data_IF_917333045971
#
_entry.id   IF_917333045971
#
_cell.length_a   1.000
_cell.length_b   1.000
_cell.length_c   1.000
_cell.angle_alpha   90.00
_cell.angle_beta   90.00
_cell.angle_gamma   90.00
#
_symmetry.space_group_name_H-M   'P 1'
#
loop_
_entity.id
_entity.type
_entity.pdbx_description
1 polymer ?
#
# COMPACT_ATOMS: atom_id res chain seq x y z
N UNK A 1 27.83 -5.21 -12.81
CA UNK A 1 28.35 -4.51 -11.69
C UNK A 1 28.11 -5.42 -10.49
N UNK A 2 28.92 -4.70 -8.75
CA UNK A 2 28.51 -5.78 -8.27
C UNK A 2 27.26 -4.86 -7.17
N UNK A 3 26.74 -5.89 -6.43
CA UNK A 3 25.53 -5.63 -5.28
C UNK A 3 25.81 -4.20 -4.41
N UNK A 4 26.91 -4.06 -4.25
CA UNK A 4 27.56 -2.92 -3.57
C UNK A 4 27.37 -1.74 -4.07
N UNK A 5 27.97 -1.82 -5.45
CA UNK A 5 28.16 -0.44 -6.07
C UNK A 5 26.59 -0.39 -6.47
N UNK A 6 25.72 -1.24 -7.05
CA UNK A 6 24.28 -0.71 -6.99
C UNK A 6 23.50 0.05 -6.00
N UNK A 7 23.70 -0.73 -4.95
CA UNK A 7 23.16 -0.32 -3.79
C UNK A 7 23.77 1.38 -3.40
N UNK A 8 24.94 1.49 -2.96
CA UNK A 8 26.06 2.35 -2.85
C UNK A 8 25.27 3.90 -3.93
N UNK A 9 25.22 3.77 -5.21
CA UNK A 9 25.00 4.54 -6.04
C UNK A 9 23.41 5.05 -5.97
N UNK A 10 22.21 4.08 -5.96
CA UNK A 10 20.89 4.26 -5.81
C UNK A 10 20.42 4.31 -4.31
N UNK A 11 21.26 4.35 -3.46
CA UNK A 11 20.84 5.28 -1.82
C UNK A 11 21.37 6.64 -2.15
N UNK A 12 22.66 6.77 -3.07
CA UNK A 12 22.92 8.19 -2.50
C UNK A 12 22.32 9.52 -3.20
N UNK A 13 21.24 8.80 -4.61
CA UNK A 13 20.46 9.60 -5.45
C UNK A 13 18.84 9.77 -4.63
N UNK A 14 18.81 8.77 -4.16
CA UNK A 14 17.45 8.52 -3.35
C UNK A 14 17.48 9.18 -2.21
N UNK A 15 18.39 9.39 -1.63
CA UNK A 15 18.81 10.56 0.11
C UNK A 15 18.99 11.98 -0.50
N UNK A 16 19.27 12.18 -1.79
CA UNK A 16 19.78 13.17 -1.97
C UNK A 16 18.25 13.76 -2.42
N UNK A 17 16.76 13.22 -2.42
CA UNK A 17 15.89 13.42 -2.93
C UNK A 17 14.85 13.60 -1.71
N UNK A 18 15.08 12.52 -1.26
CA UNK A 18 13.73 11.76 -0.09
C UNK A 18 14.23 12.49 1.36
N UNK A 19 15.68 13.04 2.00
CA UNK A 19 15.84 12.82 2.89
C UNK A 19 15.29 14.55 3.13
N UNK A 20 15.80 15.56 2.40
CA UNK A 20 14.82 16.87 2.08
C UNK A 20 13.28 16.90 2.83
N UNK A 21 12.69 15.71 2.24
CA UNK A 21 10.99 15.95 2.18
C UNK A 21 10.79 14.93 3.51
N UNK A 22 11.94 14.77 4.45
CA UNK A 22 11.68 14.49 5.71
C UNK A 22 11.69 12.54 6.05
N UNK A 23 12.02 11.88 4.65
CA UNK A 23 12.13 10.36 4.47
C UNK A 23 12.98 9.93 5.50
N UNK A 24 13.09 8.82 6.45
CA UNK A 24 13.90 7.69 7.48
C UNK A 24 14.43 6.87 6.23
N UNK A 25 15.61 6.59 6.39
CA UNK A 25 16.17 5.18 5.47
C UNK A 25 16.39 4.47 6.53
N UNK A 26 16.09 3.07 5.78
CA UNK A 26 16.09 2.00 6.77
C UNK A 26 17.29 0.96 5.54
N UNK A 27 18.50 0.89 5.64
CA UNK A 27 19.10 0.17 4.50
C UNK A 27 19.76 -1.28 4.64
N UNK A 28 19.37 -1.48 5.97
CA UNK A 28 20.16 -2.60 6.65
C UNK A 28 18.81 -4.03 6.61
N UNK A 29 19.09 -4.76 6.26
CA UNK A 29 18.25 -6.08 5.75
C UNK A 29 17.95 -6.75 4.40
N UNK A 30 17.28 -7.15 4.25
CA UNK A 30 16.99 -7.63 2.82
C UNK A 30 16.08 -6.75 1.75
N UNK A 31 15.60 -5.88 2.34
CA UNK A 31 15.04 -4.74 1.81
C UNK A 31 14.37 -3.41 2.21
N UNK A 32 15.68 -2.97 2.03
CA UNK A 32 15.89 -1.63 1.74
C UNK A 32 14.66 -0.74 2.27
N UNK A 33 14.25 0.31 3.14
CA UNK A 33 13.10 0.92 3.16
C UNK A 33 13.14 2.24 3.11
N UNK A 34 12.07 3.11 2.59
CA UNK A 34 12.39 4.60 2.95
C UNK A 34 10.80 4.99 3.81
N UNK A 35 11.16 5.82 4.40
CA UNK A 35 9.27 5.87 5.38
C UNK A 35 9.34 7.51 6.04
N UNK A 36 8.11 7.85 4.86
CA UNK A 36 7.86 8.93 5.81
C UNK A 36 6.61 8.63 6.68
N UNK A 37 6.63 8.81 8.06
CA UNK A 37 5.53 8.46 9.20
C UNK A 37 5.44 9.91 10.00
N UNK A 38 3.89 10.02 10.13
CA UNK A 38 3.32 11.20 11.01
C UNK A 38 2.65 10.23 11.57
N UNK A 39 1.83 11.67 12.83
CA UNK A 39 0.91 10.71 13.90
C UNK A 39 -0.73 9.85 12.84
N UNK A 40 -0.65 10.45 12.20
CA UNK A 40 -2.00 10.16 11.28
C UNK A 40 -1.89 9.22 10.63
N UNK A 41 -0.62 8.66 9.74
CA UNK A 41 -0.26 7.83 8.43
C UNK A 41 0.97 7.43 8.64
N UNK A 42 1.52 6.85 7.39
CA UNK A 42 2.65 6.59 6.86
C UNK A 42 2.67 6.44 6.06
N UNK A 43 3.67 7.04 4.85
CA UNK A 43 4.17 6.25 3.82
C UNK A 43 5.16 5.82 3.25
N UNK A 44 5.57 4.53 2.37
CA UNK A 44 6.77 3.54 2.88
C UNK A 44 6.68 3.34 1.21
N UNK A 45 7.88 2.74 1.24
CA UNK A 45 8.83 1.67 -0.11
C UNK A 45 9.71 0.87 0.30
N UNK A 46 9.94 0.21 0.03
CA UNK A 46 11.06 -0.92 -0.37
C UNK A 46 11.87 -1.28 -1.67
N UNK A 47 12.85 -1.72 -1.61
CA UNK A 47 13.58 -2.21 -2.85
C UNK A 47 14.13 -3.23 -2.43
N UNK A 48 14.07 -4.27 -3.64
CA UNK A 48 15.24 -5.69 -2.81
C UNK A 48 16.32 -5.73 -4.26
N UNK A 49 17.37 -5.82 -3.57
CA UNK A 49 18.48 -6.40 -4.38
C UNK A 49 18.75 -7.94 -4.39
N UNK A 50 18.47 -8.45 -5.53
CA UNK A 50 18.65 -10.07 -5.82
C UNK A 50 19.84 -10.44 -6.12
N UNK A 51 20.63 -11.29 -5.62
CA UNK A 51 21.93 -11.96 -6.31
C UNK A 51 21.83 -12.29 -7.13
N UNK A 52 21.00 -12.40 -8.21
CA UNK A 52 21.25 -12.86 -9.59
C UNK A 52 21.32 -11.62 -10.19
N UNK A 53 21.59 -10.03 -9.40
CA UNK A 53 21.56 -8.90 -10.05
C UNK A 53 20.41 -8.17 -10.15
N UNK A 54 19.00 -8.64 -10.10
CA UNK A 54 17.90 -7.86 -10.10
C UNK A 54 17.66 -6.89 -8.98
N UNK A 55 17.45 -5.61 -9.23
CA UNK A 55 16.72 -4.27 -8.50
C UNK A 55 15.08 -4.44 -8.50
N UNK A 56 14.64 -4.53 -7.37
CA UNK A 56 13.05 -4.37 -7.63
C UNK A 56 12.98 -2.86 -6.94
N UNK A 57 11.69 -2.31 -6.85
CA UNK A 57 11.42 -1.53 -6.28
C UNK A 57 9.66 -1.90 -6.21
N UNK A 58 9.20 -1.47 -4.73
CA UNK A 58 7.66 -2.14 -4.35
C UNK A 58 7.13 -1.69 -5.26
N UNK A 59 6.79 0.33 -5.05
CA UNK A 59 5.98 1.07 -5.69
C UNK A 59 5.48 1.72 -4.09
N UNK A 60 4.81 2.74 -3.93
CA UNK A 60 4.34 3.75 -2.92
C UNK A 60 2.84 2.52 -2.17
N UNK A 61 3.46 2.52 -0.76
CA UNK A 61 2.53 1.93 0.29
C UNK A 61 1.73 3.01 1.16
N UNK A 62 0.71 2.83 1.66
CA UNK A 62 0.14 4.17 2.55
C UNK A 62 -0.73 3.39 3.52
N UNK A 63 -0.16 3.47 4.75
CA UNK A 63 -0.39 3.18 5.93
C UNK A 63 -1.46 3.82 7.16
N UNK A 64 -3.28 4.36 6.82
CA UNK A 64 -4.18 4.91 7.57
C UNK A 64 -3.89 4.67 8.85
N UNK A 65 -3.60 5.39 9.71
CA UNK A 65 -3.15 4.73 10.88
C UNK A 65 -4.87 4.28 11.71
N UNK A 66 -6.23 5.41 11.34
CA UNK A 66 -7.23 4.63 12.19
C UNK A 66 -7.95 3.78 11.16
N UNK A 67 -7.75 3.52 10.49
CA UNK A 67 -8.18 2.16 9.51
C UNK A 67 -7.83 1.33 10.05
N UNK A 68 -6.32 1.03 10.10
CA UNK A 68 -5.33 -0.07 10.45
C UNK A 68 -5.63 -0.41 12.29
N UNK A 69 -5.71 0.70 12.80
CA UNK A 69 -5.79 0.27 14.35
C UNK A 69 -7.03 -0.24 14.16
N UNK A 70 -8.45 0.58 13.82
CA UNK A 70 -9.44 -0.12 14.41
C UNK A 70 -9.75 -1.68 13.87
N UNK A 71 -9.15 -1.87 12.58
CA UNK A 71 -9.31 -3.17 11.89
C UNK A 71 -8.41 -4.08 12.78
N UNK A 72 -7.09 -4.06 13.52
CA UNK A 72 -6.20 -4.32 14.28
C UNK A 72 -7.07 -4.79 15.54
N UNK A 73 -8.27 -4.51 15.83
CA UNK A 73 -8.41 -4.50 17.54
C UNK A 73 -9.33 -6.03 17.53
N UNK A 74 -9.74 -5.80 16.32
CA UNK A 74 -10.46 -7.39 16.43
C UNK A 74 -9.37 -8.67 15.52
N UNK A 75 -8.74 -8.19 14.25
CA UNK A 75 -8.25 -9.12 13.03
C UNK A 75 -6.82 -9.50 13.30
N UNK A 76 -6.31 -10.11 13.92
CA UNK A 76 -4.69 -10.05 14.67
C UNK A 76 -3.85 -9.45 13.45
N UNK A 77 -3.25 -8.89 13.22
CA UNK A 77 -1.68 -8.88 12.52
C UNK A 77 -0.65 -9.94 13.19
N UNK A 78 0.17 -10.38 11.73
CA UNK A 78 1.37 -10.61 12.79
C UNK A 78 1.69 -9.63 13.19
N UNK A 79 2.28 -9.47 14.47
CA UNK A 79 2.27 -7.95 15.06
C UNK A 79 4.10 -8.21 14.99
N UNK A 80 4.69 -9.59 14.79
CA UNK A 80 6.08 -9.62 14.03
C UNK A 80 6.59 -9.10 13.15
N UNK A 81 5.72 -8.83 12.21
CA UNK A 81 6.11 -8.36 11.46
C UNK A 81 5.83 -6.37 11.08
N UNK A 82 4.95 -6.18 11.89
CA UNK A 82 5.09 -4.81 12.41
C UNK A 82 6.47 -3.92 12.90
N UNK A 83 7.48 -2.92 12.15
CA UNK A 83 8.19 -2.14 12.74
C UNK A 83 7.55 -1.28 12.89
N UNK A 84 7.59 -0.72 14.29
CA UNK A 84 7.08 0.91 14.18
C UNK A 84 7.45 2.08 13.06
N UNK A 85 8.90 1.53 13.31
CA UNK A 85 9.76 2.68 12.62
C UNK A 85 9.71 2.12 11.09
N UNK A 86 9.58 0.70 10.53
CA UNK A 86 10.22 0.16 9.60
C UNK A 86 9.10 -0.09 8.23
N UNK A 87 7.76 -0.93 9.25
CA UNK A 87 7.36 -1.67 8.48
C UNK A 87 5.75 -1.48 9.49
N UNK A 88 4.73 -0.89 8.38
CA UNK A 88 3.22 -0.44 8.92
C UNK A 88 1.95 -1.29 8.10
N UNK A 89 0.91 -1.50 8.48
CA UNK A 89 -0.10 -2.48 8.22
C UNK A 89 -0.59 -1.48 6.78
N UNK A 90 -0.73 -2.19 5.85
CA UNK A 90 -1.30 -1.51 4.48
C UNK A 90 -2.39 -1.37 4.37
N UNK A 91 -3.29 0.01 4.03
CA UNK A 91 -4.30 0.32 3.83
C UNK A 91 -4.45 0.42 2.31
N UNK A 92 -3.18 1.16 1.44
CA UNK A 92 -3.24 1.30 0.26
C UNK A 92 -1.82 0.85 -0.03
N UNK A 93 -1.83 0.90 -1.56
CA UNK A 93 -1.15 0.52 -2.43
C UNK A 93 -1.21 0.68 -4.35
N UNK A 94 -0.07 1.47 -4.04
CA UNK A 94 -0.16 1.59 -5.50
C UNK A 94 0.40 1.11 -6.69
N UNK A 95 -0.82 -0.19 -7.39
CA UNK A 95 -0.41 -1.33 -8.17
C UNK A 95 -0.20 -0.72 -9.86
N UNK A 96 -0.39 0.48 -10.02
CA UNK A 96 -0.49 0.66 -11.36
C UNK A 96 0.20 1.50 -12.08
N UNK A 97 1.65 1.72 -11.13
CA UNK A 97 3.02 2.01 -11.98
C UNK A 97 3.18 1.79 -13.09
N UNK A 98 3.54 3.19 -13.80
CA UNK A 98 4.01 2.81 -15.19
C UNK A 98 5.46 2.06 -14.87
N UNK A 99 5.39 1.22 -15.52
CA UNK A 99 7.23 0.82 -15.53
C UNK A 99 7.53 0.66 -16.56
N UNK A 100 9.49 0.92 -16.40
CA UNK A 100 10.12 1.06 -17.65
C UNK A 100 9.99 -0.04 -18.58
N UNK A 101 10.54 -0.04 -19.79
CA UNK A 101 10.93 -0.69 -20.43
C UNK A 101 12.35 -2.05 -19.89
N UNK A 102 11.72 -3.38 -19.76
CA UNK A 102 13.06 -4.43 -19.62
C UNK A 102 12.34 -4.59 -17.87
N UNK A 103 11.62 -3.78 -17.28
CA UNK A 103 11.05 -3.96 -15.88
C UNK A 103 9.90 -5.45 -16.23
N UNK A 104 10.50 -6.56 -15.23
CA UNK A 104 10.08 -7.23 -15.58
C UNK A 104 9.24 -7.70 -13.78
N UNK A 105 7.51 -7.21 -13.65
CA UNK A 105 6.92 -7.74 -12.50
C UNK A 105 7.29 -8.92 -11.63
N UNK A 106 7.60 -8.90 -10.43
CA UNK A 106 7.87 -10.51 -9.48
C UNK A 106 9.20 -10.17 -9.68
N UNK A 107 10.03 -9.81 -11.02
CA UNK A 107 11.26 -10.59 -10.94
C UNK A 107 12.31 -9.32 -10.79
N UNK A 108 12.26 -8.12 -11.41
CA UNK A 108 12.95 -6.64 -11.20
C UNK A 108 13.84 -6.65 -12.67
N UNK A 109 14.22 -5.53 -12.53
CA UNK A 109 15.05 -4.70 -13.53
C UNK A 109 16.39 -5.03 -13.37
N UNK A 110 16.79 -6.10 -14.78
CA UNK A 110 18.23 -6.36 -14.84
C UNK A 110 19.52 -4.84 -14.98
N UNK A 111 20.08 -4.94 -14.06
CA UNK A 111 21.48 -4.06 -13.88
C UNK A 111 23.06 -4.55 -14.53
N UNK A 112 23.24 -4.64 -15.60
CA UNK A 112 24.56 -5.12 -15.81
C UNK A 112 25.64 -3.89 -15.55
N UNK A 113 25.32 -2.64 -16.33
CA UNK A 113 26.05 -1.61 -16.55
C UNK A 113 25.31 -0.48 -16.16
N UNK A 114 26.02 0.72 -15.91
CA UNK A 114 26.24 1.80 -15.54
C UNK A 114 24.82 2.91 -16.30
N UNK A 115 24.05 2.45 -17.16
CA UNK A 115 23.32 3.38 -17.84
C UNK A 115 21.99 2.44 -17.68
N UNK A 116 21.68 1.56 -17.78
CA UNK A 116 20.78 0.60 -16.84
C UNK A 116 20.53 0.86 -15.19
N UNK A 117 21.49 1.06 -14.53
CA UNK A 117 21.72 1.70 -13.40
C UNK A 117 21.15 3.02 -12.95
N UNK A 118 21.21 3.80 -14.20
CA UNK A 118 21.12 5.33 -13.99
C UNK A 118 19.45 5.32 -14.26
N UNK A 119 19.15 4.82 -15.56
CA UNK A 119 18.00 4.97 -16.24
C UNK A 119 16.84 4.25 -14.74
N UNK A 120 17.20 3.10 -14.00
CA UNK A 120 16.27 2.68 -13.47
C UNK A 120 16.29 3.50 -12.33
N UNK A 121 17.45 4.19 -11.60
CA UNK A 121 17.03 5.28 -10.49
C UNK A 121 16.62 6.16 -10.66
N UNK A 122 16.67 7.01 -12.30
CA UNK A 122 16.02 8.05 -12.16
C UNK A 122 14.36 7.90 -12.51
N UNK A 123 14.00 6.56 -12.91
CA UNK A 123 12.83 6.62 -12.98
C UNK A 123 11.88 6.08 -11.78
N UNK A 124 12.68 5.56 -10.92
CA UNK A 124 11.90 5.49 -9.53
C UNK A 124 12.38 7.20 -8.86
N UNK A 125 12.88 7.66 -8.93
CA UNK A 125 13.00 9.62 -8.67
C UNK A 125 12.03 9.75 -9.30
N UNK A 126 11.64 10.10 -10.42
CA UNK A 126 10.88 10.40 -11.77
C UNK A 126 9.34 10.23 -11.07
N UNK A 127 8.85 9.14 -11.11
CA UNK A 127 8.06 8.54 -10.35
C UNK A 127 7.48 9.21 -8.89
N UNK A 128 8.81 9.08 -7.91
CA UNK A 128 8.58 9.67 -6.75
C UNK A 128 8.28 11.52 -6.36
N UNK A 129 8.86 11.41 -7.21
CA UNK A 129 8.48 13.41 -7.52
C UNK A 129 7.17 13.53 -8.23
N UNK A 130 6.56 12.64 -9.13
CA UNK A 130 5.32 13.43 -10.15
C UNK A 130 4.51 12.02 -9.37
N UNK A 131 4.25 10.95 -10.38
CA UNK A 131 2.58 10.25 -10.21
C UNK A 131 2.43 9.68 -8.81
N UNK A 132 4.23 9.53 -7.85
CA UNK A 132 4.20 8.81 -6.67
C UNK A 132 3.48 9.93 -5.82
N UNK A 133 4.15 11.30 -5.92
CA UNK A 133 3.93 12.14 -5.08
C UNK A 133 1.82 12.61 -5.47
N UNK A 134 1.83 12.53 -6.32
CA UNK A 134 0.27 13.25 -6.70
C UNK A 134 -0.56 11.59 -5.77
N UNK A 135 -0.07 10.48 -6.36
CA UNK A 135 -1.38 9.28 -5.53
C UNK A 135 -0.86 9.42 -4.13
N UNK A 136 -0.29 10.09 -3.01
CA UNK A 136 -0.17 10.10 -1.72
C UNK A 136 -1.16 11.66 -1.77
N UNK A 137 -0.92 12.71 -2.34
CA UNK A 137 -1.75 13.50 -2.42
C UNK A 137 -3.61 13.58 -2.13
N UNK A 138 -3.33 12.26 -3.35
CA UNK A 138 -4.80 11.76 -3.68
C UNK A 138 -5.03 11.02 -2.86
N UNK A 139 -4.53 9.92 -2.05
CA UNK A 139 -5.08 8.65 -1.14
C UNK A 139 -4.81 9.15 0.12
N UNK A 140 -3.85 9.84 0.21
CA UNK A 140 -4.13 10.37 1.95
C UNK A 140 -5.14 10.62 2.53
N UNK A 141 -6.07 11.04 1.81
CA UNK A 141 -7.61 11.79 2.07
C UNK A 141 -8.50 10.35 1.68
N UNK A 142 -9.21 10.10 2.77
CA UNK A 142 -10.12 8.54 2.78
C UNK A 142 -11.72 8.75 1.97
N UNK A 143 -11.76 9.86 1.75
CA UNK A 143 -13.02 10.20 1.06
C UNK A 143 -12.69 9.47 -0.92
N UNK A 144 -10.90 10.29 -1.31
CA UNK A 144 -10.69 9.93 -2.55
C UNK A 144 -10.90 8.49 -2.88
N UNK A 145 -10.25 7.60 -1.21
CA UNK A 145 -10.01 6.57 -1.52
C UNK A 145 -11.25 5.60 -1.80
N UNK A 146 -12.81 6.24 -0.78
CA UNK A 146 -14.32 5.48 -1.04
C UNK A 146 -14.37 5.90 -2.71
N UNK A 147 -14.01 6.87 -2.89
CA UNK A 147 -14.80 6.90 -4.81
C UNK A 147 -14.26 5.99 -5.53
N UNK A 148 -12.50 5.89 -5.14
CA UNK A 148 -12.15 5.06 -5.60
C UNK A 148 -12.39 3.38 -6.01
N UNK A 149 -12.79 3.40 -4.57
CA UNK A 149 -14.17 1.38 -4.52
C UNK A 149 -14.86 1.70 -5.07
N UNK A 150 -15.65 2.72 -5.48
CA UNK A 150 -16.63 3.16 -5.75
C UNK A 150 -16.80 2.47 -7.46
N UNK A 151 -16.13 3.52 -8.13
CA UNK A 151 -15.65 3.44 -9.29
C UNK A 151 -15.07 1.73 -9.61
N UNK A 152 -14.42 1.07 -9.08
CA UNK A 152 -14.28 -0.29 -9.26
C UNK A 152 -15.00 -0.98 -8.82
N UNK A 153 -15.91 -0.77 -7.58
CA UNK A 153 -17.35 -1.71 -7.82
C UNK A 153 -18.42 -1.49 -9.00
N UNK A 154 -18.54 -0.39 -9.93
CA UNK A 154 -19.00 0.28 -10.74
C UNK A 154 -18.24 -1.02 -11.66
N UNK A 155 -17.36 -1.00 -12.43
CA UNK A 155 -16.42 -1.69 -12.98
C UNK A 155 -16.48 -2.94 -13.13
N UNK A 156 -17.07 -3.77 -12.05
CA UNK A 156 -17.30 -4.82 -11.64
C UNK A 156 -16.10 -5.58 -10.89
N UNK A 157 -15.16 -4.83 -10.70
CA UNK A 157 -13.79 -5.13 -9.53
C UNK A 157 -13.98 -5.10 -8.32
N UNK A 158 -13.03 -5.93 -7.84
CA UNK A 158 -12.46 -5.84 -6.31
C UNK A 158 -11.80 -4.82 -6.09
N UNK A 159 -12.02 -4.54 -4.58
CA UNK A 159 -11.24 -3.13 -4.53
C UNK A 159 -9.61 -3.67 -3.90
N UNK A 160 -9.01 -4.51 -4.17
CA UNK A 160 -7.65 -5.17 -4.43
C UNK A 160 -7.50 -5.85 -5.35
N UNK A 161 -8.19 -5.28 -6.28
CA UNK A 161 -7.89 -5.91 -7.88
C UNK A 161 -6.35 -5.89 -8.32
N UNK A 162 -5.45 -7.13 -8.86
CA UNK A 162 -4.39 -7.04 -8.79
C UNK A 162 -3.59 -6.21 -10.06
N UNK A 163 -4.55 -5.44 -10.81
CA UNK A 163 -4.03 -4.53 -11.94
C UNK A 163 -4.79 -3.18 -11.46
N UNK A 164 -5.58 -2.73 -10.78
CA UNK A 164 -6.34 -1.72 -10.79
C UNK A 164 -6.61 -1.21 -9.30
N UNK A 165 -6.40 -2.13 -8.40
CA UNK A 165 -7.53 -2.13 -7.26
C UNK A 165 -6.15 -1.02 -6.13
N UNK A 166 -7.22 -0.66 -5.30
CA UNK A 166 -6.67 1.01 -4.61
C UNK A 166 -6.16 -0.10 -2.96
N UNK A 167 -6.76 -0.80 -2.69
CA UNK A 167 -6.56 -1.07 -1.09
C UNK A 167 -5.98 -1.97 -1.26
N UNK A 168 -4.90 -2.76 0.11
CA UNK A 168 -3.80 -3.78 0.35
C UNK A 168 -4.54 -5.03 0.92
N UNK A 169 -3.63 -5.73 0.79
CA UNK A 169 -4.31 -6.98 1.14
C UNK A 169 -5.06 -7.74 0.16
N UNK A 170 -5.46 -9.04 0.84
CA UNK A 170 -6.43 -10.20 -0.07
C UNK A 170 -7.87 -9.72 0.62
N UNK A 171 -8.43 -10.49 1.63
CA UNK A 171 -9.91 -10.69 2.11
C UNK A 171 -9.78 -9.61 3.21
N UNK A 172 -8.77 -8.97 4.02
CA UNK A 172 -8.91 -8.32 4.77
C UNK A 172 -9.31 -6.58 4.21
N UNK A 173 -8.52 -6.73 2.99
CA UNK A 173 -9.33 -5.31 1.70
C UNK A 173 -10.99 -4.97 2.06
N UNK A 174 -11.25 -5.96 1.96
CA UNK A 174 -12.83 -5.95 2.06
C UNK A 174 -13.37 -5.59 3.47
N UNK A 175 -12.76 -5.77 4.89
CA UNK A 175 -13.04 -5.48 6.22
C UNK A 175 -12.50 -4.08 6.07
N UNK A 176 -11.41 -3.82 5.51
CA UNK A 176 -11.03 -1.89 5.61
C UNK A 176 -11.45 -1.55 4.36
N UNK A 177 -12.26 -1.68 3.21
CA UNK A 177 -13.49 -0.89 2.95
C UNK A 177 -14.67 -0.52 3.27
N UNK A 178 -15.38 -1.44 4.57
CA UNK A 178 -15.99 -1.66 5.32
C UNK A 178 -16.10 -0.14 6.40
N UNK A 179 -14.29 -0.10 7.18
CA UNK A 179 -14.02 0.81 7.68
C UNK A 179 -14.13 2.15 7.21
N UNK A 180 -13.16 2.22 5.98
CA UNK A 180 -13.32 3.39 5.35
C UNK A 180 -14.53 4.19 5.01
N UNK A 181 -15.41 3.28 4.35
CA UNK A 181 -16.99 3.60 3.91
C UNK A 181 -17.61 4.38 5.27
N UNK A 182 -17.45 3.29 6.60
CA UNK A 182 -17.94 3.91 7.41
C UNK A 182 -17.69 5.38 8.46
N UNK A 183 -16.30 5.43 8.41
CA UNK A 183 -15.38 6.70 8.50
C UNK A 183 -15.14 7.75 7.41
N UNK A 184 -15.93 7.44 6.37
CA UNK A 184 -16.65 8.20 5.23
C UNK A 184 -18.04 8.83 5.53
N UNK A 185 -18.76 8.42 6.24
CA UNK A 185 -20.09 8.25 6.52
C UNK A 185 -21.15 8.10 4.94
N UNK A 186 -20.82 7.11 4.43
CA UNK A 186 -21.07 6.54 2.96
C UNK A 186 -22.62 6.24 3.05
N UNK A 187 -23.75 6.48 2.13
CA UNK A 187 -24.99 6.36 1.92
C UNK A 187 -24.84 4.86 1.22
N UNK A 188 -23.77 4.62 0.99
CA UNK A 188 -24.17 3.30 0.10
C UNK A 188 -23.36 1.82 1.21
N UNK A 189 -23.04 2.40 2.08
CA UNK A 189 -22.69 1.31 3.40
C UNK A 189 -22.84 0.15 3.51
N UNK A 190 -24.78 -0.02 3.32
CA UNK A 190 -24.98 -1.06 2.73
C UNK A 190 -25.28 -1.86 2.45
N UNK A 191 -25.21 -1.27 0.78
CA UNK A 191 -24.82 -2.04 -0.53
C UNK A 191 -23.71 -2.80 -0.14
N UNK A 192 -22.63 -2.13 0.41
CA UNK A 192 -21.37 -2.37 0.91
C UNK A 192 -20.85 -3.64 1.16
N UNK A 193 -22.02 -3.80 2.51
CA UNK A 193 -22.11 -5.14 3.74
C UNK A 193 -22.83 -5.74 2.80
N UNK A 194 -23.49 -5.59 2.24
CA UNK A 194 -24.67 -6.88 1.51
C UNK A 194 -23.35 -7.32 0.19
N UNK A 195 -22.84 -6.94 -0.51
CA UNK A 195 -21.40 -7.61 -1.15
C UNK A 195 -20.31 -7.89 -0.28
N UNK A 196 -19.77 -7.51 0.69
CA UNK A 196 -19.09 -8.70 1.98
C UNK A 196 -20.02 -9.22 2.18
N UNK A 197 -21.53 -10.00 2.46
CA UNK A 197 -22.10 -10.68 2.73
C UNK A 197 -22.11 -11.71 1.83
N UNK A 198 -21.93 -11.93 0.73
CA UNK A 198 -21.93 -12.36 -0.16
C UNK A 198 -20.25 -13.32 -0.43
N UNK A 199 -19.31 -12.44 -0.12
CA UNK A 199 -18.16 -12.86 -0.05
C UNK A 199 -17.76 -14.03 1.44
N UNK A 200 -18.14 -13.11 2.55
CA UNK A 200 -17.73 -14.32 3.67
C UNK A 200 -18.43 -15.39 3.81
N UNK A 201 -19.73 -15.05 3.67
CA UNK A 201 -20.82 -16.55 3.90
C UNK A 201 -20.34 -17.72 3.07
N UNK A 202 -19.23 -17.61 2.10
CA UNK A 202 -19.04 -18.87 1.16
C UNK A 202 -18.14 -20.02 1.82
N UNK A 203 -17.95 -21.07 2.30
CA UNK A 203 -17.39 -21.66 2.25
C UNK A 203 -15.70 -22.13 2.57
N UNK A 204 -15.38 -21.39 1.28
CA UNK A 204 -13.88 -21.25 1.03
C UNK A 204 -13.23 -20.20 1.90
N UNK A 205 -14.06 -19.46 2.87
CA UNK A 205 -13.34 -17.70 3.37
C UNK A 205 -14.46 -18.14 5.02
N UNK A 206 -14.17 -19.57 5.12
CA UNK A 206 -15.05 -19.96 7.09
C UNK A 206 -13.99 -19.11 7.70
N UNK A 207 -12.66 -19.04 7.63
CA UNK A 207 -11.75 -18.56 8.58
C UNK A 207 -11.50 -17.16 8.75
N UNK A 208 -12.29 -16.46 7.64
CA UNK A 208 -12.78 -14.74 7.67
C UNK A 208 -14.08 -14.44 8.24
N UNK A 209 -14.53 -15.16 8.20
CA UNK A 209 -15.93 -15.00 8.95
C UNK A 209 -16.23 -14.41 10.25
N UNK A 210 -15.05 -15.05 11.65
CA UNK A 210 -15.23 -14.17 12.69
C UNK A 210 -15.04 -13.27 12.58
N UNK A 211 -13.84 -13.18 11.94
CA UNK A 211 -13.60 -11.45 11.63
C UNK A 211 -14.69 -10.31 11.07
N UNK A 212 -14.94 -11.05 10.07
CA UNK A 212 -16.32 -10.08 9.51
C UNK A 212 -17.23 -10.19 10.19
N UNK A 213 -17.65 -10.80 11.14
CA UNK A 213 -18.92 -10.97 12.01
C UNK A 213 -18.27 -9.71 12.99
N UNK A 214 -17.15 -10.01 13.96
CA UNK A 214 -16.70 -8.46 14.54
C UNK A 214 -16.92 -7.68 14.16
N UNK A 215 -16.09 -7.02 12.93
CA UNK A 215 -16.21 -6.01 12.16
C UNK A 215 -18.03 -5.63 12.47
N UNK A 216 -19.14 -6.18 12.00
CA UNK A 216 -20.36 -6.01 11.17
C UNK A 216 -21.24 -5.35 13.20
N UNK A 217 -20.82 -6.01 13.92
CA UNK A 217 -20.48 -5.67 15.81
C UNK A 217 -20.22 -4.17 16.29
N UNK A 218 -19.06 -4.36 15.24
CA UNK A 218 -18.42 -2.61 15.62
C UNK A 218 -18.63 -1.16 14.66
N UNK A 219 -19.29 -1.84 13.55
CA UNK A 219 -19.46 -0.73 12.40
C UNK A 219 -20.43 0.31 13.43
N UNK A 220 -21.46 -0.21 14.15
CA UNK A 220 -22.11 0.93 14.60
C UNK A 220 -21.63 1.89 15.52
N UNK A 221 -20.38 1.31 16.41
CA UNK A 221 -19.65 2.43 17.06
C UNK A 221 -18.62 3.15 16.86
N UNK A 222 -18.23 3.10 15.48
CA UNK A 222 -17.33 3.96 14.76
C UNK A 222 -17.93 5.25 14.07
N UNK A 223 -17.34 6.51 15.12
CA UNK A 223 -17.91 7.56 14.39
C UNK A 223 -17.09 7.76 13.37
N UNK A 224 -18.07 8.59 12.73
CA UNK A 224 -17.56 9.14 11.16
C UNK A 224 -16.54 9.95 11.13
N UNK A 225 -15.53 10.15 10.37
CA UNK A 225 -14.61 11.82 10.43
C UNK A 225 -14.99 12.31 9.34
N UNK A 226 -15.66 12.53 8.28
CA UNK A 226 -15.94 12.60 7.12
C UNK A 226 -17.19 12.79 6.70
N UNK A 227 -17.72 13.44 5.86
CA UNK A 227 -19.01 13.30 5.55
C UNK A 227 -19.42 13.83 3.97
N UNK A 228 -19.21 12.62 3.36
CA UNK A 228 -19.59 12.98 1.77
C UNK A 228 -20.56 12.11 1.25
#
# INVERSE_FOLDING_TARGET
MKKKEKKDYIFSRLDAVLKPEGYKSFKTGGDPTYVLNSDDMAVYFFMNFKDMGYVTFSSLYISIHIVENILHSFCPYDDSVIDKKKYFPDTIYDRNIKVIEGYRRGIGYDIEEKSQLEEFTDWVIDYLENDGKQFIETYSYLPNVLKRMDELTIEGKVWQDRGVGILSGALDAQLRGLIIAKLCNDNGLNDKILMCDEIFYRDQYKDWLPYYIKLKEQLPSIQPLYNV
#
